data_IF_541321710295
#
_entry.id   IF_541321710295
#
_cell.length_a   1.000
_cell.length_b   1.000
_cell.length_c   1.000
_cell.angle_alpha   90.00
_cell.angle_beta   90.00
_cell.angle_gamma   90.00
#
_symmetry.space_group_name_H-M   'P 1'
#
loop_
_entity.id
_entity.type
_entity.pdbx_description
1 polymer ?
#
# COMPACT_ATOMS: atom_id res chain seq x y z
N UNK A 1 -10.99 -1.51 -7.93
CA UNK A 1 -9.94 -0.47 -7.14
C UNK A 1 -9.99 0.27 -6.31
N UNK A 2 -9.46 0.75 -5.13
CA UNK A 2 -9.66 1.25 -3.96
C UNK A 2 -8.60 1.85 -3.96
N UNK A 3 -8.65 3.81 -4.18
CA UNK A 3 -7.92 4.65 -3.83
C UNK A 3 -7.38 5.15 -2.29
N UNK A 4 -6.12 5.46 -2.37
CA UNK A 4 -5.99 6.40 -0.73
C UNK A 4 -5.45 7.38 -1.28
N UNK A 5 -5.83 8.27 -0.38
CA UNK A 5 -4.85 9.83 -0.81
C UNK A 5 -4.69 10.41 0.82
N UNK A 6 -3.40 10.79 0.97
CA UNK A 6 -3.31 11.25 2.22
C UNK A 6 -3.29 12.98 1.87
N UNK A 7 -4.13 13.36 3.28
CA UNK A 7 -4.54 14.63 3.24
C UNK A 7 -3.53 15.16 4.55
N UNK A 8 -3.37 14.47 5.60
CA UNK A 8 -2.12 15.39 6.82
C UNK A 8 -1.24 16.09 5.86
N UNK A 9 -0.62 15.35 5.39
CA UNK A 9 0.28 16.02 4.48
C UNK A 9 0.42 16.98 3.55
N UNK A 10 -0.79 17.04 2.94
CA UNK A 10 -0.92 17.65 1.99
C UNK A 10 -2.68 18.16 1.57
N UNK A 11 -2.93 19.30 1.36
CA UNK A 11 -4.58 19.80 1.66
C UNK A 11 -5.39 19.12 -0.17
N UNK A 12 -6.12 19.31 0.89
CA UNK A 12 -7.20 18.88 -0.51
C UNK A 12 -7.55 19.71 -1.17
N UNK A 13 -8.07 18.97 -2.82
CA UNK A 13 -7.74 19.62 -3.87
C UNK A 13 -7.09 20.79 -4.52
N UNK A 14 -5.47 20.57 -3.76
CA UNK A 14 -4.22 20.98 -4.39
C UNK A 14 -3.63 19.87 -5.59
N UNK A 15 -2.59 21.08 -6.21
CA UNK A 15 -2.25 19.68 -7.35
C UNK A 15 -1.54 19.01 -6.73
N UNK A 16 -0.76 18.79 -5.27
CA UNK A 16 0.27 18.31 -4.61
C UNK A 16 -0.70 17.40 -4.35
N UNK A 17 -1.80 17.07 -4.01
CA UNK A 17 -2.88 16.57 -3.04
C UNK A 17 -3.23 15.36 -4.18
N UNK A 18 -3.90 15.80 -5.62
CA UNK A 18 -3.94 14.42 -6.42
C UNK A 18 -3.03 13.76 -7.31
N UNK A 19 -3.80 12.56 -7.56
CA UNK A 19 -2.86 12.01 -8.20
C UNK A 19 -2.03 12.29 -9.50
N UNK A 20 -0.66 11.93 -8.94
CA UNK A 20 0.22 11.85 -10.16
C UNK A 20 -0.05 11.74 -11.35
N UNK A 21 0.03 11.79 -12.43
CA UNK A 21 0.08 11.17 -14.32
C UNK A 21 0.67 10.15 -14.04
N UNK A 22 0.59 8.96 -15.18
CA UNK A 22 -0.89 9.22 -15.66
C UNK A 22 -2.19 8.72 -14.95
N UNK A 23 -1.83 8.18 -13.64
CA UNK A 23 -2.86 7.72 -12.71
C UNK A 23 -4.22 8.69 -13.04
N UNK A 24 -5.27 8.08 -13.27
CA UNK A 24 -6.53 8.51 -13.40
C UNK A 24 -7.65 7.58 -12.58
N UNK A 25 -8.43 8.09 -11.86
CA UNK A 25 -9.53 7.45 -10.44
C UNK A 25 -10.47 7.61 -11.70
N UNK A 26 -11.47 6.57 -12.02
CA UNK A 26 -12.99 6.02 -12.33
C UNK A 26 -13.86 6.24 -11.56
N UNK A 27 -15.08 7.36 -11.57
CA UNK A 27 -16.31 7.84 -10.72
C UNK A 27 -16.96 6.36 -9.84
N UNK A 28 -16.66 5.35 -10.41
CA UNK A 28 -16.84 4.46 -9.21
C UNK A 28 -15.88 3.59 -8.56
N UNK A 29 -14.62 3.97 -8.56
CA UNK A 29 -13.71 3.77 -7.83
C UNK A 29 -13.33 4.21 -6.37
N UNK A 30 -13.91 3.86 -5.24
CA UNK A 30 -13.79 4.22 -4.06
C UNK A 30 -12.47 4.98 -3.48
N UNK A 31 -12.97 6.37 -2.98
CA UNK A 31 -11.62 7.06 -2.44
C UNK A 31 -11.66 7.49 -1.26
N UNK A 32 -10.74 6.56 -0.41
CA UNK A 32 -10.23 6.62 0.84
C UNK A 32 -9.85 7.76 1.11
N UNK A 33 -9.67 8.44 2.17
CA UNK A 33 -9.13 9.77 2.71
C UNK A 33 -8.26 9.59 4.19
N UNK A 34 -6.99 9.66 4.39
CA UNK A 34 -6.53 9.54 5.57
C UNK A 34 -5.19 10.73 6.16
N UNK A 35 -5.27 10.34 7.50
CA UNK A 35 -4.55 11.26 8.24
C UNK A 35 -3.15 11.00 8.51
N UNK A 36 -3.31 9.05 8.98
CA UNK A 36 -2.16 8.63 9.63
C UNK A 36 -1.24 7.76 8.11
N UNK A 37 -0.14 7.05 8.64
CA UNK A 37 0.52 5.92 7.83
C UNK A 37 -0.14 4.96 7.06
N UNK A 38 -0.86 4.26 8.82
CA UNK A 38 -1.76 3.02 8.48
C UNK A 38 -3.41 3.79 7.42
N UNK A 39 -3.73 3.55 6.74
CA UNK A 39 -4.83 3.58 5.84
C UNK A 39 -5.96 3.25 6.37
N UNK A 40 -5.89 2.15 7.53
CA UNK A 40 -7.21 1.83 8.18
C UNK A 40 -7.44 2.29 9.45
N UNK A 41 -6.62 3.78 10.27
CA UNK A 41 -6.44 4.33 11.14
C UNK A 41 -7.19 5.80 10.76
N UNK A 42 -8.79 5.59 11.57
CA UNK A 42 -8.97 7.00 11.42
C UNK A 42 -10.06 6.93 9.94
N UNK A 43 -10.16 6.18 9.52
CA UNK A 43 -10.80 6.19 7.84
C UNK A 43 -11.88 4.79 7.57
N UNK A 44 -12.53 4.95 6.72
CA UNK A 44 -13.91 4.15 5.94
C UNK A 44 -13.14 2.50 5.53
N UNK A 45 -11.72 2.97 5.48
CA UNK A 45 -10.97 1.88 4.46
C UNK A 45 -11.70 0.82 4.93
N UNK A 46 -11.71 -0.12 6.03
CA UNK A 46 -12.12 -0.95 6.63
C UNK A 46 -13.33 -1.34 6.41
N UNK A 47 -14.39 0.00 6.66
CA UNK A 47 -15.97 -0.55 6.16
C UNK A 47 -15.97 -0.96 4.00
N UNK A 48 -15.20 -0.25 3.81
CA UNK A 48 -14.95 -0.04 2.06
C UNK A 48 -14.52 -1.84 1.79
N UNK A 49 -13.57 -2.07 2.75
CA UNK A 49 -13.04 -2.60 2.24
C UNK A 49 -14.65 -4.35 2.14
N UNK A 50 -14.81 -4.58 3.52
CA UNK A 50 -16.04 -5.52 4.11
C UNK A 50 -16.97 -5.29 3.03
N UNK A 51 -17.72 -4.34 2.11
CA UNK A 51 -18.67 -4.01 1.83
C UNK A 51 -18.27 -4.47 0.50
N UNK A 52 -17.18 -4.48 -0.04
CA UNK A 52 -16.78 -5.20 -1.29
C UNK A 52 -16.66 -6.83 -1.16
N UNK A 53 -16.63 -7.43 -0.07
CA UNK A 53 -16.45 -8.41 0.13
C UNK A 53 -14.86 -9.47 -0.06
N UNK A 54 -14.14 -8.25 0.30
CA UNK A 54 -12.54 -8.48 -0.15
C UNK A 54 -11.74 -8.94 0.94
N UNK A 55 -10.64 -10.43 0.14
CA UNK A 55 -10.31 -11.18 1.54
C UNK A 55 -8.73 -10.88 0.96
N UNK A 56 -8.22 -10.47 -0.21
CA UNK A 56 -7.06 -10.82 -0.57
C UNK A 56 -6.65 -9.10 -0.99
N UNK A 57 -5.65 -8.37 -0.50
CA UNK A 57 -5.12 -6.99 -1.45
C UNK A 57 -3.73 -7.04 -1.76
N UNK A 58 -4.33 -6.81 -3.28
CA UNK A 58 -3.01 -6.05 -3.77
C UNK A 58 -2.50 -4.63 -3.61
N UNK A 59 -1.26 -4.67 -3.57
CA UNK A 59 -1.18 -3.24 -2.73
C UNK A 59 0.16 -2.55 -3.68
N UNK A 60 0.06 -1.52 -4.22
CA UNK A 60 0.77 -0.24 -4.68
C UNK A 60 0.74 0.80 -4.38
N UNK A 61 1.90 1.74 -4.18
CA UNK A 61 1.91 3.06 -3.96
C UNK A 61 2.79 3.62 -3.25
N UNK A 62 3.00 4.43 -2.91
CA UNK A 62 4.13 5.36 -1.92
C UNK A 62 3.60 6.10 -0.72
N UNK A 63 4.56 5.73 0.23
CA UNK A 63 6.18 5.41 0.17
C UNK A 63 6.11 4.08 1.10
N UNK A 64 7.18 3.48 0.18
CA UNK A 64 7.36 2.28 0.91
C UNK A 64 7.65 1.71 2.45
N UNK A 65 8.46 2.22 2.72
CA UNK A 65 9.13 2.62 4.28
C UNK A 65 7.78 3.56 5.44
N UNK A 66 6.85 4.06 5.06
CA UNK A 66 5.79 4.97 5.28
C UNK A 66 4.35 3.92 5.19
N UNK A 67 3.66 4.37 4.54
CA UNK A 67 2.52 4.38 4.22
C UNK A 67 2.13 2.96 3.90
N UNK A 68 2.98 2.24 2.64
CA UNK A 68 2.88 1.55 2.03
C UNK A 68 3.40 0.24 3.50
N UNK A 69 4.36 0.22 3.67
CA UNK A 69 4.73 -1.01 5.06
C UNK A 69 3.72 -0.63 6.46
N UNK A 70 3.64 0.66 6.60
CA UNK A 70 2.45 0.25 7.73
C UNK A 70 0.67 -0.16 6.79
N UNK A 71 0.26 0.14 5.89
CA UNK A 71 -0.89 -0.37 5.93
C UNK A 71 -0.85 -2.10 5.16
N UNK A 72 -0.07 -2.16 4.62
CA UNK A 72 -0.10 -3.57 4.33
C UNK A 72 0.60 -4.60 5.53
N UNK A 73 1.51 -4.39 6.49
CA UNK A 73 1.38 -5.06 7.81
C UNK A 73 -0.30 -5.02 8.58
N UNK A 74 -0.66 -4.07 8.90
CA UNK A 74 -1.58 -2.97 9.26
C UNK A 74 -3.16 -4.30 8.51
N UNK A 75 -3.08 -4.58 7.19
CA UNK A 75 -3.99 -5.20 6.63
C UNK A 75 -3.50 -6.94 7.13
N UNK A 76 -1.73 -7.26 7.17
CA UNK A 76 -1.80 -8.79 7.59
C UNK A 76 -2.21 -8.87 9.35
N UNK A 77 -2.27 -8.25 9.76
CA UNK A 77 -2.42 -7.98 11.29
C UNK A 77 -4.13 -7.94 11.95
N UNK A 78 -5.21 -7.84 10.37
CA UNK A 78 -6.17 -7.82 10.37
C UNK A 78 -7.09 -9.21 10.09
N UNK A 79 -6.37 -9.90 9.27
CA UNK A 79 -6.44 -11.00 8.23
C UNK A 79 -6.67 -11.24 7.26
N UNK A 80 -5.96 -10.24 6.39
CA UNK A 80 -6.02 -10.26 4.82
C UNK A 80 -4.93 -10.45 4.42
N UNK A 81 -4.80 -11.19 3.03
CA UNK A 81 -3.86 -12.16 2.48
C UNK A 81 -3.19 -10.68 1.65
N UNK A 82 -1.95 -10.54 1.35
CA UNK A 82 -1.39 -10.05 1.01
C UNK A 82 -0.42 -10.06 -0.29
N UNK A 83 -0.59 -8.92 -1.31
CA UNK A 83 0.29 -9.27 -2.51
C UNK A 83 0.68 -7.57 -2.52
N UNK A 84 2.42 -7.89 -2.34
CA UNK A 84 3.00 -6.37 -2.66
C UNK A 84 3.73 -6.44 -4.17
N UNK A 85 2.69 -5.19 -4.83
CA UNK A 85 3.65 -4.86 -5.93
C UNK A 85 4.83 -4.69 -6.08
N UNK A 86 6.01 -5.76 -6.23
CA UNK A 86 6.97 -5.46 -6.01
C UNK A 86 8.18 -4.66 -6.83
N UNK A 87 6.98 -3.81 -7.97
CA UNK A 87 7.84 -3.15 -8.88
C UNK A 87 6.75 -1.62 -9.11
N UNK A 88 5.99 -1.76 -8.00
CA UNK A 88 4.94 -0.59 -8.28
C UNK A 88 4.77 -0.20 -6.62
N UNK A 89 5.43 -0.11 -6.00
CA UNK A 89 5.81 0.82 -5.00
C UNK A 89 7.25 1.76 -4.89
N UNK A 90 7.54 3.01 -4.18
CA UNK A 90 8.59 3.90 -4.22
C UNK A 90 8.49 4.31 -3.15
N UNK A 91 9.91 5.01 -2.57
CA UNK A 91 10.58 6.13 -1.68
C UNK A 91 11.81 6.87 -1.90
N UNK A 92 12.16 7.92 -0.95
CA UNK A 92 13.68 8.59 -1.47
C UNK A 92 14.46 8.02 -0.69
N UNK A 93 15.53 8.54 -1.02
CA UNK A 93 16.64 8.30 -0.23
C UNK A 93 16.21 9.14 1.71
N UNK A 94 17.21 8.25 2.43
CA UNK A 94 16.99 8.92 3.24
C UNK A 94 18.14 8.08 4.50
N UNK A 95 18.65 9.60 5.28
CA UNK A 95 20.12 8.89 6.38
C UNK A 95 18.66 9.29 7.88
N UNK A 96 19.85 8.22 8.49
CA UNK A 96 19.52 8.61 10.23
C UNK A 96 21.03 7.99 10.69
N UNK A 97 21.15 8.47 11.92
CA UNK A 97 22.69 8.35 12.41
C UNK A 97 23.81 8.50 11.61
N UNK A 98 23.91 9.66 10.68
CA UNK A 98 25.08 9.80 9.24
C UNK A 98 25.06 8.58 8.62
N UNK A 99 23.84 7.96 8.91
CA UNK A 99 24.25 6.02 7.76
C UNK A 99 23.26 6.46 6.80
N UNK A 100 23.29 6.56 5.57
CA UNK A 100 22.54 6.78 3.87
C UNK A 100 21.65 5.61 4.05
N UNK A 101 20.70 5.34 3.32
CA UNK A 101 19.92 4.17 3.17
C UNK A 101 19.05 4.88 1.65
N UNK A 102 19.53 4.12 0.57
CA UNK A 102 19.01 4.69 -1.07
C UNK A 102 17.58 4.33 -0.80
N UNK A 103 16.63 5.07 -1.54
CA UNK A 103 15.60 4.60 -1.90
C UNK A 103 15.19 3.15 -2.62
N UNK A 104 16.24 2.93 -3.42
CA UNK A 104 16.01 1.41 -4.03
C UNK A 104 16.52 0.07 -3.24
N UNK A 105 17.38 0.60 -2.33
CA UNK A 105 18.05 0.18 -0.66
C UNK A 105 16.15 -0.24 0.11
N UNK A 106 15.64 0.55 0.01
CA UNK A 106 14.48 0.59 0.75
C UNK A 106 13.52 -0.45 0.51
N UNK A 107 13.48 -0.22 -1.11
CA UNK A 107 12.50 -0.92 -1.95
C UNK A 107 12.81 -2.56 -1.61
N UNK A 108 14.13 -2.35 -2.29
CA UNK A 108 14.83 -3.86 -2.32
C UNK A 108 14.31 -4.50 -0.48
N UNK A 109 14.76 -4.17 0.10
CA UNK A 109 14.51 -4.27 1.42
C UNK A 109 12.88 -4.60 1.85
N UNK A 110 11.65 -3.88 1.37
CA UNK A 110 10.64 -4.20 1.71
C UNK A 110 10.05 -5.26 1.08
N UNK A 111 10.38 -5.25 -0.55
CA UNK A 111 10.10 -6.83 -1.42
C UNK A 111 10.49 -7.80 -0.09
N UNK A 112 11.80 -8.11 0.11
CA UNK A 112 12.63 -9.03 0.86
C UNK A 112 11.68 -9.45 1.89
N UNK A 113 11.20 -8.20 2.74
CA UNK A 113 10.66 -7.96 4.14
C UNK A 113 9.03 -9.25 3.53
N UNK A 114 8.42 -8.58 2.45
CA UNK A 114 7.02 -9.22 2.43
C UNK A 114 7.13 -10.27 1.74
N UNK A 115 7.61 -11.31 0.81
CA UNK A 115 8.16 -12.13 0.70
C UNK A 115 8.14 -13.39 1.66
N UNK A 116 9.33 -13.04 2.89
CA UNK A 116 9.00 -13.65 4.00
C UNK A 116 8.18 -13.49 4.79
N UNK A 117 7.43 -12.84 4.85
CA UNK A 117 6.20 -12.49 5.97
C UNK A 117 4.77 -13.40 5.79
N UNK A 118 4.85 -14.11 7.09
CA UNK A 118 3.97 -15.30 7.88
C UNK A 118 3.16 -15.03 8.82
N UNK A 119 1.56 -15.60 8.36
CA UNK A 119 0.95 -15.55 9.65
C UNK A 119 -0.48 -17.08 8.94
N UNK A 120 -0.24 -17.99 10.17
CA UNK A 120 -0.97 -18.61 10.11
C UNK A 120 -2.43 -18.72 8.72
N UNK A 121 -2.30 -19.35 7.98
CA UNK A 121 -3.29 -19.77 7.50
C UNK A 121 -3.84 -18.35 6.37
N UNK A 122 -2.64 -17.52 6.63
CA UNK A 122 -2.89 -16.10 5.07
C UNK A 122 -1.43 -16.64 4.06
N UNK A 123 -1.79 -16.03 3.00
CA UNK A 123 -0.67 -15.49 2.25
C UNK A 123 -0.18 -14.24 1.71
N UNK A 124 1.01 -14.04 1.92
CA UNK A 124 1.53 -13.22 1.38
C UNK A 124 3.07 -13.06 0.38
N UNK A 125 2.89 -11.59 -0.24
CA UNK A 125 4.20 -12.39 -1.38
C UNK A 125 4.21 -10.71 -1.85
N UNK A 126 5.57 -10.31 -2.65
CA UNK A 126 5.86 -9.50 -3.28
C UNK A 126 6.26 -10.34 -4.88
N UNK A 127 5.31 -9.64 -5.59
CA UNK A 127 4.78 -10.34 -6.85
C UNK A 127 5.13 -8.35 -8.26
N UNK A 128 5.62 -9.14 -9.02
CA UNK A 128 5.69 -8.12 -9.98
C UNK A 128 4.47 -7.74 -10.55
N UNK A 129 3.89 -6.51 -11.33
CA UNK A 129 2.66 -5.84 -11.48
C UNK A 129 2.24 -7.23 -12.84
N UNK A 130 2.86 -7.43 -13.58
CA UNK A 130 2.64 -8.40 -14.94
C UNK A 130 2.90 -9.88 -14.26
N UNK A 131 2.80 -10.07 -12.98
CA UNK A 131 2.56 -11.57 -12.56
C UNK A 131 1.23 -11.53 -11.36
N UNK A 132 1.10 -10.56 -10.85
CA UNK A 132 -0.13 -10.58 -10.07
C UNK A 132 -1.18 -11.03 -10.17
N UNK A 133 -1.66 -12.19 -9.19
CA UNK A 133 -3.12 -12.60 -9.61
C UNK A 133 -4.10 -11.78 -8.40
N UNK A 134 -5.07 -11.47 -9.25
CA UNK A 134 -6.51 -10.49 -8.63
C UNK A 134 -7.31 -12.05 -7.92
N UNK A 135 -7.25 -12.80 -8.03
CA UNK A 135 -8.03 -13.61 -7.54
C UNK A 135 -7.48 -14.81 -7.06
N UNK A 136 -7.55 -15.67 -6.09
CA UNK A 136 -6.83 -17.09 -5.58
C UNK A 136 -7.36 -17.64 -6.57
N UNK A 137 -6.94 -18.78 -6.71
CA UNK A 137 -6.97 -20.17 -7.39
C UNK A 137 -7.99 -20.93 -6.67
N UNK A 138 -9.31 -21.23 -7.07
CA UNK A 138 -10.18 -21.75 -6.40
C UNK A 138 -10.09 -23.56 -5.95
#
# INVERSE_FOLDING_TARGET
MVWVQDHGSFAEGTNEWALAAPLERRVNEPLVRKQYRDSFADTDLADVLHSLGVQHLVVAGAQSDYCIRTTTQAAAARGFDVTLVSDAHTTTDAEHDRVLITGEQIVAHTNMFFDSLRYPAHRYAAERHDQVRFQPDR
#
